data_IF_497521536185
#
_entry.id   IF_497521536185
#
_cell.length_a   1.000
_cell.length_b   1.000
_cell.length_c   1.000
_cell.angle_alpha   90.00
_cell.angle_beta   90.00
_cell.angle_gamma   90.00
#
_symmetry.space_group_name_H-M   'P 1'
#
loop_
_entity.id
_entity.type
_entity.pdbx_description
1 polymer ?
#
# COMPACT_ATOMS: atom_id res chain seq x y z
N UNK A 1 -2.93 14.76 -16.65
CA UNK A 1 -2.71 13.44 -16.30
C UNK A 1 -3.78 12.30 -15.70
N UNK A 2 -3.99 11.17 -16.08
CA UNK A 2 -5.19 10.80 -15.43
C UNK A 2 -4.77 10.05 -14.52
N UNK A 3 -5.34 10.52 -13.15
CA UNK A 3 -5.69 10.24 -11.81
C UNK A 3 -6.35 8.99 -11.77
N UNK A 4 -5.70 7.73 -12.02
CA UNK A 4 -6.63 6.53 -12.52
C UNK A 4 -6.71 5.78 -10.65
N UNK A 5 -6.12 6.47 -9.69
CA UNK A 5 -6.34 5.72 -8.39
C UNK A 5 -5.28 5.05 -8.47
N UNK A 6 -4.15 5.08 -9.50
CA UNK A 6 -3.55 3.80 -9.85
C UNK A 6 -1.66 3.89 -9.23
N UNK A 7 -1.30 5.35 -9.49
CA UNK A 7 -0.27 5.53 -9.28
C UNK A 7 0.44 6.51 -8.64
N UNK A 8 0.66 7.05 -7.40
CA UNK A 8 1.06 8.14 -7.15
C UNK A 8 1.25 9.19 -8.18
N UNK A 9 0.23 10.55 -8.48
CA UNK A 9 -0.02 11.40 -9.49
C UNK A 9 0.10 12.36 -8.58
N UNK A 10 1.42 13.10 -9.55
CA UNK A 10 1.43 14.41 -8.69
C UNK A 10 0.65 15.57 -9.31
N UNK A 11 -0.58 15.94 -8.66
CA UNK A 11 -1.44 16.46 -8.55
C UNK A 11 -1.48 18.31 -8.97
N UNK A 12 -0.66 18.77 -10.01
CA UNK A 12 -1.07 20.41 -9.41
C UNK A 12 -2.54 21.08 -10.15
N UNK A 13 -2.03 22.22 -9.92
CA UNK A 13 -3.09 23.44 -10.28
C UNK A 13 -3.34 23.69 -11.55
N UNK A 14 -4.30 23.83 -12.24
CA UNK A 14 -4.30 24.46 -13.77
C UNK A 14 -4.10 23.42 -14.91
N UNK A 15 -4.84 22.14 -14.51
CA UNK A 15 -4.59 21.26 -16.02
C UNK A 15 -5.97 20.62 -15.78
N UNK A 16 -6.85 21.11 -16.03
CA UNK A 16 -7.90 20.44 -16.28
C UNK A 16 -8.12 19.19 -17.65
N UNK A 17 -7.89 18.21 -17.36
CA UNK A 17 -8.31 17.20 -18.16
C UNK A 17 -9.39 16.02 -17.43
N UNK A 18 -10.25 16.30 -18.20
CA UNK A 18 -11.88 15.43 -18.44
C UNK A 18 -11.73 14.03 -17.37
N UNK A 19 -12.11 13.73 -16.36
CA UNK A 19 -11.93 12.72 -15.83
C UNK A 19 -13.70 12.20 -15.93
N UNK A 20 -13.55 10.96 -16.16
CA UNK A 20 -14.79 10.53 -15.30
C UNK A 20 -15.13 9.84 -14.54
N UNK A 21 -14.36 9.77 -13.99
CA UNK A 21 -14.43 9.58 -12.37
C UNK A 21 -13.51 10.15 -11.23
N UNK A 22 -13.44 11.04 -9.83
CA UNK A 22 -12.72 11.24 -9.28
C UNK A 22 -13.23 10.69 -7.81
N UNK A 23 -11.92 10.15 -6.98
CA UNK A 23 -11.70 9.87 -6.04
C UNK A 23 -11.77 10.58 -4.72
N UNK A 24 -12.21 10.77 -3.78
CA UNK A 24 -12.33 11.88 -2.55
C UNK A 24 -11.15 12.09 -2.28
N UNK A 25 -10.10 12.21 -2.16
CA UNK A 25 -8.73 13.63 -2.05
C UNK A 25 -8.76 14.19 -3.38
N UNK A 26 -9.00 13.95 -4.24
CA UNK A 26 -9.01 14.38 -5.56
C UNK A 26 -10.03 15.85 -5.54
N UNK A 27 -11.23 15.49 -4.98
CA UNK A 27 -12.90 16.33 -4.71
C UNK A 27 -12.42 17.24 -3.78
N UNK A 28 -11.71 16.83 -2.46
CA UNK A 28 -11.21 17.55 -1.38
C UNK A 28 -10.21 18.38 -2.31
N UNK A 29 -9.17 18.28 -2.73
CA UNK A 29 -8.02 18.74 -3.04
C UNK A 29 -8.63 20.16 -4.11
N UNK A 30 -9.99 19.87 -5.37
CA UNK A 30 -10.33 20.73 -5.85
C UNK A 30 -11.67 21.23 -4.99
N UNK A 31 -12.14 21.42 -4.10
CA UNK A 31 -12.57 21.96 -3.42
C UNK A 31 -11.85 23.13 -2.22
N UNK A 32 -10.50 22.38 -1.79
CA UNK A 32 -9.20 23.39 -1.33
C UNK A 32 -8.89 24.35 -2.12
N UNK A 33 -8.76 24.17 -3.73
CA UNK A 33 -8.73 25.24 -4.52
C UNK A 33 -9.84 26.03 -5.08
N UNK A 34 -10.76 25.80 -4.75
CA UNK A 34 -12.05 26.27 -4.95
C UNK A 34 -11.87 27.76 -3.67
N UNK A 35 -11.86 27.18 -2.48
CA UNK A 35 -11.89 28.32 -1.15
C UNK A 35 -10.52 28.95 -0.87
N UNK A 36 -9.08 28.37 -1.07
CA UNK A 36 -8.32 28.99 -1.18
C UNK A 36 -7.42 28.56 -2.44
N UNK A 37 -7.67 28.85 -3.49
CA UNK A 37 -6.45 29.01 -4.38
C UNK A 37 -5.24 29.45 -4.46
N UNK A 38 -4.25 28.58 -5.07
CA UNK A 38 -2.95 28.51 -4.48
C UNK A 38 -1.56 27.99 -5.34
N UNK A 39 -1.19 28.15 -6.10
CA UNK A 39 -0.44 27.65 -7.23
C UNK A 39 0.61 26.59 -6.81
N UNK A 40 0.69 26.67 -5.56
CA UNK A 40 2.01 25.17 -4.81
C UNK A 40 0.88 23.95 -4.51
N UNK A 41 -0.50 23.83 -4.51
CA UNK A 41 -1.33 23.29 -4.22
C UNK A 41 -1.21 21.93 -4.95
N UNK A 42 -0.79 20.72 -3.74
CA UNK A 42 -0.16 19.64 -4.84
C UNK A 42 -0.60 18.40 -3.71
N UNK A 43 -1.12 16.91 -4.62
CA UNK A 43 -1.60 16.25 -3.84
C UNK A 43 -0.57 14.96 -4.52
N UNK A 44 -0.34 14.42 -3.15
CA UNK A 44 0.54 12.89 -3.61
C UNK A 44 -0.65 12.05 -3.18
N UNK A 45 -0.86 10.85 -4.32
CA UNK A 45 -1.83 9.64 -3.53
C UNK A 45 -0.66 8.73 -3.00
N UNK A 46 -0.25 8.45 -1.42
CA UNK A 46 -0.06 7.39 -1.04
C UNK A 46 0.09 6.08 -0.80
N UNK A 47 -1.29 5.58 -0.91
CA UNK A 47 -2.33 4.92 -0.68
C UNK A 47 -2.03 3.17 -1.44
N UNK A 48 -1.96 2.60 -0.84
CA UNK A 48 -1.63 0.77 -1.25
C UNK A 48 -2.74 0.20 -1.03
N UNK A 49 -2.93 -0.11 -1.77
CA UNK A 49 -4.30 -1.36 -1.76
C UNK A 49 -4.18 -2.31 -1.16
N UNK A 50 -5.35 -2.54 -0.45
CA UNK A 50 -5.34 -4.01 1.06
C UNK A 50 -3.89 -3.71 2.23
N UNK A 51 -3.24 -2.72 1.66
CA UNK A 51 -1.86 -2.77 2.87
C UNK A 51 -2.45 -2.10 4.42
N UNK A 52 -2.37 -2.97 5.08
CA UNK A 52 -2.53 -2.27 6.96
C UNK A 52 -1.26 -1.84 7.24
N UNK A 53 -1.43 -0.66 8.46
CA UNK A 53 -0.58 0.22 8.81
C UNK A 53 0.77 -0.33 9.29
N UNK A 54 0.96 -2.22 9.74
CA UNK A 54 2.24 -2.61 9.81
C UNK A 54 2.88 -2.68 8.54
N UNK A 55 2.43 -2.97 7.62
CA UNK A 55 2.74 -3.45 6.09
C UNK A 55 3.47 -1.90 5.67
N UNK A 56 2.50 -1.06 5.78
CA UNK A 56 3.17 0.86 5.45
C UNK A 56 4.20 1.31 6.29
N UNK A 57 4.20 0.68 7.56
CA UNK A 57 5.29 1.51 8.24
C UNK A 57 6.75 1.42 8.41
N UNK A 58 7.01 0.20 7.95
CA UNK A 58 8.34 0.20 7.90
C UNK A 58 9.37 1.17 6.71
N UNK A 59 8.58 0.77 5.14
CA UNK A 59 8.28 2.08 4.09
C UNK A 59 7.87 3.27 4.02
N UNK A 60 7.29 3.28 4.95
CA UNK A 60 6.19 5.29 5.57
C UNK A 60 6.94 6.30 4.37
N UNK A 61 8.14 6.40 4.89
CA UNK A 61 8.78 7.59 4.15
C UNK A 61 8.69 7.71 2.75
N UNK A 62 9.18 6.20 2.54
CA UNK A 62 9.56 5.70 0.30
C UNK A 62 8.07 6.47 0.00
N UNK A 63 7.14 6.40 0.45
CA UNK A 63 6.14 6.54 -0.14
C UNK A 63 5.82 8.22 0.14
N UNK A 64 6.41 8.95 0.71
CA UNK A 64 5.78 10.33 1.14
C UNK A 64 6.27 11.27 0.05
N UNK A 65 5.91 12.62 -0.34
CA UNK A 65 6.47 13.71 -0.99
C UNK A 65 7.43 14.57 0.17
N UNK A 66 8.70 15.28 0.22
CA UNK A 66 9.42 16.29 0.83
C UNK A 66 8.70 17.20 1.12
N UNK A 67 8.67 17.00 2.84
CA UNK A 67 7.97 17.91 3.17
C UNK A 67 6.54 18.62 3.07
N UNK A 68 5.40 17.06 3.27
CA UNK A 68 4.03 17.62 3.15
C UNK A 68 3.77 18.43 4.85
N UNK A 69 2.57 19.03 3.91
CA UNK A 69 1.87 20.13 5.11
C UNK A 69 0.48 19.11 5.42
N UNK A 70 -0.09 18.61 4.67
CA UNK A 70 -1.13 17.68 5.47
C UNK A 70 -1.46 16.72 5.02
N UNK A 71 -1.73 15.60 6.12
CA UNK A 71 -1.54 13.82 5.57
C UNK A 71 -3.05 13.36 6.04
N UNK A 72 -3.46 12.67 4.93
CA UNK A 72 -4.62 12.06 5.51
C UNK A 72 -4.50 10.46 5.71
N UNK A 73 -4.75 10.36 6.74
CA UNK A 73 -4.38 8.60 6.82
C UNK A 73 -5.70 7.43 7.02
N UNK A 74 -5.71 6.51 6.17
CA UNK A 74 -6.79 5.59 6.33
C UNK A 74 -6.71 4.33 6.20
N UNK A 75 -6.76 3.40 7.02
CA UNK A 75 -6.73 2.62 7.39
C UNK A 75 -7.54 1.37 8.17
N UNK A 76 -8.84 2.44 8.08
CA UNK A 76 -10.08 1.69 8.51
C UNK A 76 -10.37 0.28 7.85
N UNK A 77 -10.47 0.79 6.32
CA UNK A 77 -10.60 -0.10 5.20
C UNK A 77 -10.00 -1.64 5.52
N UNK A 78 -9.08 -1.90 6.24
CA UNK A 78 -7.89 -2.87 6.24
C UNK A 78 -8.29 -3.46 7.45
N UNK A 79 -9.29 -3.14 8.55
CA UNK A 79 -9.58 -3.86 9.80
C UNK A 79 -9.01 -4.82 10.19
N UNK A 80 -9.73 -5.91 9.30
CA UNK A 80 -9.69 -7.07 9.12
C UNK A 80 -7.75 -8.02 9.51
N UNK A 81 -6.98 -7.34 8.67
CA UNK A 81 -5.29 -7.91 8.80
C UNK A 81 -4.81 -6.64 9.76
N UNK A 82 -5.03 -5.54 10.77
CA UNK A 82 -4.38 -4.36 10.77
C UNK A 82 -4.27 -4.65 12.39
N UNK A 83 -2.78 -4.55 12.32
CA UNK A 83 -2.74 -4.43 13.54
C UNK A 83 -2.66 -3.22 14.48
N UNK A 84 -3.63 -2.89 15.84
CA UNK A 84 -4.00 -1.65 15.86
C UNK A 84 -2.95 -0.99 16.78
N UNK A 85 -2.02 -1.50 17.05
CA UNK A 85 -0.52 -0.56 17.86
C UNK A 85 0.20 0.10 16.70
N UNK A 86 -0.06 -0.09 15.35
CA UNK A 86 1.13 -0.12 13.95
C UNK A 86 0.21 1.37 13.66
N UNK A 87 -1.15 1.59 14.15
CA UNK A 87 -1.74 2.89 13.43
C UNK A 87 -1.21 3.94 14.50
N UNK A 88 -0.82 4.16 15.45
CA UNK A 88 0.08 4.66 16.38
C UNK A 88 1.81 4.55 15.79
N UNK A 89 2.09 3.74 15.51
CA UNK A 89 3.86 3.70 15.13
C UNK A 89 3.58 4.75 14.07
N UNK A 90 2.54 4.38 12.91
CA UNK A 90 2.87 5.47 12.21
C UNK A 90 2.07 6.88 12.08
N UNK A 91 1.76 7.43 13.26
CA UNK A 91 1.36 8.41 13.45
C UNK A 91 2.08 9.08 14.49
N UNK A 92 3.28 8.57 14.94
CA UNK A 92 4.46 8.46 15.66
C UNK A 92 5.58 9.31 14.94
N UNK A 93 5.57 8.34 13.66
CA UNK A 93 6.60 8.67 12.60
C UNK A 93 6.40 9.78 11.76
N UNK A 94 5.09 9.91 11.52
CA UNK A 94 5.18 11.15 11.30
C UNK A 94 4.68 12.16 11.76
N UNK A 95 4.37 12.36 13.16
CA UNK A 95 4.71 13.83 13.92
C UNK A 95 6.33 14.02 14.26
N UNK A 96 7.26 13.21 13.72
CA UNK A 96 8.45 13.34 13.77
C UNK A 96 9.09 14.21 12.70
N UNK A 97 8.48 14.39 11.65
CA UNK A 97 8.92 14.98 10.16
C UNK A 97 8.91 16.41 10.54
N UNK A 98 9.77 17.21 10.26
CA UNK A 98 9.83 18.30 10.47
C UNK A 98 9.94 19.76 9.02
N UNK A 99 9.25 19.85 8.66
CA UNK A 99 8.17 20.55 9.10
C UNK A 99 6.78 19.91 9.61
N UNK A 100 6.29 19.55 10.53
CA UNK A 100 5.11 18.93 11.20
C UNK A 100 4.07 19.04 10.49
N UNK A 101 3.80 17.95 10.12
CA UNK A 101 2.17 17.98 8.79
C UNK A 101 1.12 17.90 10.03
N UNK A 102 0.04 18.66 9.18
CA UNK A 102 -0.99 17.97 10.22
C UNK A 102 -1.62 17.16 9.43
N UNK A 103 -2.19 16.32 10.88
CA UNK A 103 -2.83 14.72 10.79
C UNK A 103 -4.19 15.14 10.63
N UNK A 104 -4.57 14.30 9.83
CA UNK A 104 -6.19 13.60 9.80
C UNK A 104 -6.24 12.42 9.68
N UNK A 105 -6.77 11.49 10.44
CA UNK A 105 -6.98 10.06 10.33
C UNK A 105 -8.43 10.07 9.74
N UNK A 106 -8.43 9.50 9.15
CA UNK A 106 -10.25 9.02 8.36
C UNK A 106 -10.38 7.45 8.22
N UNK A 107 -11.64 7.20 9.14
CA UNK A 107 -11.95 5.79 9.25
C UNK A 107 -12.78 5.54 8.09
N UNK A 108 -12.25 4.67 7.43
CA UNK A 108 -13.86 3.68 6.85
C UNK A 108 -13.79 2.25 7.15
N UNK A 109 -15.31 2.11 7.27
CA UNK A 109 -16.22 0.86 7.50
C UNK A 109 -16.63 -0.38 6.41
N UNK A 110 -16.53 -1.76 6.56
CA UNK A 110 -17.44 -2.03 6.08
C UNK A 110 -19.01 -2.11 6.76
N UNK A 111 -20.09 -1.79 6.09
CA UNK A 111 -21.25 -1.31 6.21
C UNK A 111 -21.86 -2.86 6.45
N UNK A 112 -21.84 -3.45 5.46
CA UNK A 112 -22.77 -4.82 5.49
C UNK A 112 -22.23 -5.92 5.10
N UNK A 113 -22.92 -7.30 5.22
CA UNK A 113 -22.36 -8.88 4.69
C UNK A 113 -22.24 -8.33 2.75
N UNK A 114 -21.53 -8.80 2.47
CA UNK A 114 -21.37 -8.61 0.97
C UNK A 114 -21.91 -9.97 0.47
N UNK A 115 -23.22 -9.65 -0.66
CA UNK A 115 -23.77 -10.25 -1.69
C UNK A 115 -24.75 -9.42 -2.52
N UNK A 116 -25.32 -10.21 -3.19
CA UNK A 116 -26.48 -10.04 -3.88
C UNK A 116 -27.39 -8.65 -3.20
N UNK A 117 -28.14 -9.35 -2.22
CA UNK A 117 -28.95 -7.92 -1.85
C UNK A 117 -28.28 -7.15 -0.34
N UNK A 118 -26.91 -6.38 -0.42
CA UNK A 118 -26.40 -6.36 1.05
C UNK A 118 -27.16 -5.51 1.85
N UNK A 119 -27.41 -6.28 3.02
CA UNK A 119 -27.85 -5.27 4.30
C UNK A 119 -27.05 -5.24 5.50
N UNK A 120 -27.26 -4.01 5.88
CA UNK A 120 -26.32 -3.42 6.76
C UNK A 120 -26.50 -4.75 8.09
N UNK A 121 -25.42 -4.16 8.86
CA UNK A 121 -25.43 -5.34 10.21
C UNK A 121 -26.03 -4.68 11.09
N UNK A 122 -26.63 -5.73 11.68
CA UNK A 122 -27.94 -5.48 13.12
C UNK A 122 -27.08 -6.00 14.35
N UNK A 123 -27.38 -5.18 15.04
CA UNK A 123 -26.80 -5.36 16.69
C UNK A 123 -27.53 -6.85 16.96
N UNK A 124 -25.93 -7.95 17.31
CA UNK A 124 -25.78 -8.70 17.36
C UNK A 124 -25.31 -9.91 16.56
N UNK A 125 -25.35 -9.67 15.03
CA UNK A 125 -24.63 -10.02 13.88
C UNK A 125 -23.33 -10.27 13.71
N UNK A 126 -22.95 -11.36 13.82
CA UNK A 126 -21.79 -12.13 13.26
C UNK A 126 -21.14 -11.29 12.01
N UNK A 127 -20.18 -10.90 11.80
CA UNK A 127 -19.54 -9.78 11.35
C UNK A 127 -17.71 -10.90 10.47
N UNK A 128 -18.03 -10.57 9.30
CA UNK A 128 -17.05 -11.32 8.70
C UNK A 128 -15.62 -10.74 9.24
N UNK A 129 -14.40 -11.67 9.82
CA UNK A 129 -13.25 -11.58 10.50
C UNK A 129 -13.84 -11.34 11.93
N UNK A 130 -14.67 -11.67 12.39
CA UNK A 130 -14.92 -12.03 13.63
C UNK A 130 -15.91 -10.71 14.25
N UNK A 131 -16.11 -11.19 15.39
CA UNK A 131 -16.63 -10.08 16.56
C UNK A 131 -18.04 -9.66 16.17
N UNK A 132 -19.10 -9.28 16.94
CA UNK A 132 -20.24 -9.22 16.72
C UNK A 132 -20.59 -7.43 16.56
N UNK A 133 -21.59 -7.46 15.57
CA UNK A 133 -22.09 -6.18 15.54
C UNK A 133 -22.66 -5.18 16.46
N UNK A 134 -22.76 -3.88 17.36
CA UNK A 134 -21.49 -2.92 17.02
C UNK A 134 -19.78 -3.13 17.26
N UNK A 135 -19.37 -4.40 17.78
CA UNK A 135 -17.79 -4.39 18.11
C UNK A 135 -17.74 -5.81 17.35
N UNK A 136 -17.62 -4.69 15.54
CA UNK A 136 -16.61 -5.47 14.54
C UNK A 136 -15.82 -4.72 14.96
N UNK A 137 -14.42 -5.43 13.66
CA UNK A 137 -13.27 -5.56 13.57
C UNK A 137 -12.79 -3.92 13.32
N UNK A 138 -13.80 -3.13 12.04
CA UNK A 138 -13.54 -1.90 11.92
C UNK A 138 -13.86 -0.77 13.24
N UNK A 139 -15.08 -1.44 13.78
CA UNK A 139 -15.55 -0.44 15.24
C UNK A 139 -14.03 -0.46 16.23
N UNK A 140 -13.49 -1.19 16.10
CA UNK A 140 -12.44 -1.34 17.11
C UNK A 140 -11.01 -0.94 16.86
N UNK A 141 -10.87 -0.66 15.32
CA UNK A 141 -9.65 0.22 14.61
C UNK A 141 -10.49 1.90 14.76
N UNK A 142 -11.73 2.25 14.60
CA UNK A 142 -12.05 3.38 14.85
C UNK A 142 -11.74 3.73 16.07
N UNK A 143 -12.36 3.34 17.47
CA UNK A 143 -11.85 3.47 18.56
C UNK A 143 -10.80 3.89 18.93
N UNK A 144 -9.86 2.90 18.28
CA UNK A 144 -7.94 3.12 18.58
C UNK A 144 -7.65 4.65 17.55
N UNK A 145 -8.17 4.27 16.65
CA UNK A 145 -8.19 5.20 15.77
C UNK A 145 -8.04 7.37 16.97
N UNK A 146 -9.25 7.23 17.17
CA UNK A 146 -9.58 8.30 18.34
C UNK A 146 -9.04 8.40 19.30
N UNK A 147 -8.72 7.58 19.97
CA UNK A 147 -7.84 7.03 21.10
C UNK A 147 -6.10 7.89 21.02
N UNK A 148 -5.50 7.52 19.46
CA UNK A 148 -4.81 7.81 19.26
C UNK A 148 -4.70 9.28 18.54
N UNK A 149 -5.93 9.72 17.89
CA UNK A 149 -6.18 11.03 18.03
C UNK A 149 -5.91 12.22 19.21
N UNK A 150 -6.94 11.38 20.14
CA UNK A 150 -7.17 12.29 21.62
C UNK A 150 -5.44 12.48 21.70
N UNK A 151 -4.89 11.06 22.26
CA UNK A 151 -3.52 11.39 22.85
C UNK A 151 -2.29 12.31 22.33
N UNK A 152 -2.47 11.99 20.76
CA UNK A 152 -1.59 13.39 20.36
C UNK A 152 -2.01 14.16 19.71
N UNK A 153 -3.61 14.75 20.05
CA UNK A 153 -4.10 16.34 19.76
C UNK A 153 -4.15 16.49 18.34
N UNK A 154 -4.18 15.10 17.53
CA UNK A 154 -4.50 15.06 15.92
C UNK A 154 -6.11 15.08 16.06
N UNK A 155 -6.16 15.29 14.37
CA UNK A 155 -8.01 15.51 14.00
C UNK A 155 -7.97 13.90 13.62
N UNK A 156 -9.87 13.61 13.97
CA UNK A 156 -10.30 12.31 13.41
C UNK A 156 -11.42 12.81 12.72
N UNK A 157 -11.94 11.70 11.67
CA UNK A 157 -13.34 11.74 11.26
C UNK A 157 -13.49 10.21 10.49
N UNK A 158 -14.97 9.91 11.22
CA UNK A 158 -15.14 8.56 10.47
C UNK A 158 -16.11 9.25 9.89
N UNK A 159 -16.27 8.34 9.07
CA UNK A 159 -16.78 8.54 7.64
C UNK A 159 -18.81 7.80 8.59
N UNK A 160 -18.31 6.39 8.65
CA UNK A 160 -19.62 5.82 9.51
C UNK A 160 -20.53 6.30 10.52
N UNK A 161 -19.48 6.87 11.39
CA UNK A 161 -20.47 7.48 12.50
C UNK A 161 -21.27 8.65 12.18
N UNK A 162 -20.78 8.94 10.72
CA UNK A 162 -21.24 10.19 9.94
C UNK A 162 -22.52 10.83 9.64
N UNK A 163 -22.79 9.07 9.29
CA UNK A 163 -23.66 8.43 8.00
C UNK A 163 -24.90 7.24 8.28
N UNK A 164 -24.37 6.73 9.28
CA UNK A 164 -25.06 5.42 9.94
C UNK A 164 -26.56 5.68 10.21
N UNK A 165 -26.35 7.02 10.86
CA UNK A 165 -28.04 7.69 11.91
C UNK A 165 -28.70 7.94 10.23
N UNK A 166 -28.55 8.35 9.25
CA UNK A 166 -28.91 8.54 7.79
C UNK A 166 -29.20 7.43 7.30
N UNK A 167 -28.03 6.29 7.07
CA UNK A 167 -28.50 5.06 6.64
C UNK A 167 -29.72 4.33 7.39
N UNK A 168 -29.43 3.84 8.84
CA UNK A 168 -30.37 3.29 9.47
C UNK A 168 -32.05 4.11 9.66
N UNK A 169 -32.11 5.50 9.33
CA UNK A 169 -33.45 6.06 9.49
C UNK A 169 -33.92 5.93 7.66
N UNK A 170 -32.99 5.28 6.46
CA UNK A 170 -33.85 4.78 5.55
C UNK A 170 -34.07 6.19 4.75
N UNK A 171 -33.02 7.55 4.97
CA UNK A 171 -32.99 8.77 4.28
C UNK A 171 -32.62 8.78 2.70
N UNK A 172 -33.00 9.67 1.89
CA UNK A 172 -32.94 9.47 0.82
C UNK A 172 -32.04 9.70 0.44
N UNK A 173 -31.10 8.59 -0.67
CA UNK A 173 -29.85 8.72 -1.28
C UNK A 173 -28.72 8.30 -0.05
N UNK A 174 -29.12 7.46 1.02
CA UNK A 174 -28.17 7.04 1.94
C UNK A 174 -28.28 5.64 2.24
N UNK A 175 -28.61 4.57 0.62
CA UNK A 175 -29.02 3.17 1.07
C UNK A 175 -27.50 2.67 1.06
N UNK A 176 -27.22 1.53 1.15
CA UNK A 176 -26.14 0.65 0.77
C UNK A 176 -25.39 0.98 -0.54
N UNK A 177 -26.36 0.88 -1.54
CA UNK A 177 -26.08 0.92 -2.85
C UNK A 177 -25.68 2.42 -3.00
N UNK A 178 -25.85 3.24 -2.13
CA UNK A 178 -25.87 4.97 -2.45
C UNK A 178 -23.99 4.75 -2.18
N UNK A 179 -23.73 4.22 -0.76
CA UNK A 179 -22.92 4.29 0.09
C UNK A 179 -21.80 3.72 -0.24
N UNK A 180 -21.51 2.04 -0.43
CA UNK A 180 -20.48 1.22 -0.56
C UNK A 180 -21.09 0.01 -1.88
N UNK A 181 -22.25 0.18 -2.57
CA UNK A 181 -22.62 -0.65 -3.16
C UNK A 181 -22.60 -2.05 -2.43
N UNK A 182 -22.59 -3.21 -3.83
CA UNK A 182 -22.59 -4.51 -2.95
C UNK A 182 -21.35 -5.49 -2.24
N UNK A 183 -20.57 -4.38 -2.50
CA UNK A 183 -18.71 -5.04 -1.46
C UNK A 183 -19.05 -4.75 -0.30
N UNK A 184 -20.19 -3.98 0.11
CA UNK A 184 -20.43 -3.37 1.57
C UNK A 184 -18.81 -2.17 1.93
N UNK A 185 -17.77 -1.93 1.12
CA UNK A 185 -16.55 -1.34 1.60
C UNK A 185 -15.97 -0.25 0.61
N UNK A 186 -16.18 -0.39 -0.23
CA UNK A 186 -15.72 0.31 -1.53
C UNK A 186 -16.80 1.47 -2.01
N UNK A 187 -16.39 2.84 -1.28
CA UNK A 187 -17.09 3.58 -1.72
C UNK A 187 -17.51 4.20 -3.32
N UNK A 188 -16.48 3.46 -4.09
CA UNK A 188 -16.16 3.49 -5.96
C UNK A 188 -17.20 2.61 -5.77
N UNK A 189 -18.00 1.91 -5.53
CA UNK A 189 -19.11 1.05 -5.92
C UNK A 189 -20.55 1.45 -5.67
N UNK A 190 -20.41 2.62 -4.62
CA UNK A 190 -21.76 3.07 -4.79
C UNK A 190 -21.88 4.32 -5.63
N UNK A 191 -23.42 4.90 -5.50
CA UNK A 191 -23.90 6.08 -6.55
C UNK A 191 -22.86 7.58 -6.00
N UNK A 192 -23.09 7.55 -4.30
CA UNK A 192 -22.46 8.79 -4.04
C UNK A 192 -21.31 8.71 -2.68
N UNK A 193 -21.18 7.05 -2.66
CA UNK A 193 -19.91 7.24 -1.52
C UNK A 193 -19.26 7.95 -1.60
N UNK A 194 -18.70 8.62 -2.45
CA UNK A 194 -17.27 9.15 -3.22
C UNK A 194 -17.49 10.79 -2.17
N UNK A 195 -18.35 11.04 -2.86
CA UNK A 195 -19.01 12.07 -2.86
C UNK A 195 -19.48 12.27 -1.29
N UNK A 196 -19.69 11.74 -0.21
CA UNK A 196 -20.32 11.69 1.10
C UNK A 196 -19.13 11.66 1.52
N UNK A 197 -17.88 11.21 1.29
CA UNK A 197 -16.67 11.28 2.11
C UNK A 197 -15.96 12.19 1.79
N UNK A 198 -16.14 12.89 0.62
CA UNK A 198 -15.43 14.52 0.70
C UNK A 198 -16.60 15.24 0.82
N UNK A 199 -18.00 15.33 1.11
CA UNK A 199 -18.33 16.04 2.19
C UNK A 199 -18.45 16.18 3.77
N UNK A 200 -17.95 14.79 3.84
CA UNK A 200 -17.43 15.16 5.44
C UNK A 200 -16.10 15.52 5.42
N UNK A 201 -15.31 15.72 4.74
CA UNK A 201 -14.08 16.38 4.96
C UNK A 201 -13.89 17.59 4.71
N UNK A 202 -15.26 18.04 3.65
CA UNK A 202 -15.12 19.45 3.82
C UNK A 202 -15.79 20.45 4.82
N UNK A 203 -17.09 19.40 5.63
CA UNK A 203 -17.55 19.43 6.50
C UNK A 203 -16.47 19.78 8.06
N UNK A 204 -15.65 18.96 8.15
CA UNK A 204 -14.39 18.81 8.83
C UNK A 204 -13.16 20.03 8.97
N UNK A 205 -12.88 20.26 7.57
CA UNK A 205 -12.09 21.50 7.28
C UNK A 205 -13.02 22.73 7.36
N UNK A 206 -14.24 23.17 7.16
CA UNK A 206 -14.96 24.24 7.58
C UNK A 206 -14.95 24.35 9.11
N UNK A 207 -15.30 23.15 9.64
CA UNK A 207 -15.39 23.27 11.24
C UNK A 207 -13.73 24.16 11.61
N UNK A 208 -12.71 23.67 11.39
CA UNK A 208 -11.77 23.94 11.64
C UNK A 208 -11.39 25.13 11.66
N UNK A 209 -11.84 25.60 10.38
CA UNK A 209 -11.32 27.17 9.82
C UNK A 209 -11.83 27.87 11.00
N UNK A 210 -13.67 27.34 11.25
CA UNK A 210 -14.08 28.55 12.29
C UNK A 210 -14.13 28.57 13.49
N UNK A 211 -12.86 27.46 13.72
CA UNK A 211 -12.53 27.43 15.18
C UNK A 211 -11.28 28.23 15.03
N UNK A 212 -10.20 27.54 13.99
CA UNK A 212 -9.02 28.36 14.08
C UNK A 212 -9.03 30.22 14.58
N UNK A 213 -9.99 30.59 13.73
CA UNK A 213 -10.48 31.96 13.58
C UNK A 213 -10.91 32.56 14.75
N UNK A 214 -11.47 32.34 15.34
CA UNK A 214 -12.15 31.86 16.87
C UNK A 214 -10.61 32.11 17.84
N UNK A 215 -10.01 30.91 17.65
CA UNK A 215 -9.24 31.23 19.13
C UNK A 215 -8.05 32.31 18.06
N UNK A 216 -7.86 32.79 16.86
CA UNK A 216 -6.45 34.07 16.44
C UNK A 216 -7.19 35.33 17.21
N UNK A 217 -8.89 35.38 16.84
CA UNK A 217 -9.32 36.81 17.48
C UNK A 217 -9.34 36.42 18.94
N UNK A 218 -9.04 35.43 19.67
CA UNK A 218 -9.23 35.68 21.14
C UNK A 218 -7.47 35.49 21.42
N UNK A 219 -6.58 35.36 20.70
CA UNK A 219 -5.37 34.98 21.66
C UNK A 219 -4.11 35.42 20.08
N UNK A 220 -4.08 36.94 19.74
CA UNK A 220 -3.48 36.77 18.58
C UNK A 220 -1.86 36.35 18.74
N UNK A 221 -1.18 36.30 19.77
CA UNK A 221 0.22 35.95 19.90
C UNK A 221 0.28 34.44 20.77
N UNK A 222 -0.71 33.06 19.87
CA UNK A 222 -0.62 32.02 19.95
C UNK A 222 0.33 32.24 19.07
N UNK A 223 1.48 31.62 19.50
CA UNK A 223 2.57 30.58 18.98
C UNK A 223 2.13 29.31 18.60
N UNK A 224 2.20 28.99 17.42
CA UNK A 224 2.35 27.37 17.24
C UNK A 224 3.77 26.55 17.95
N UNK A 225 3.55 26.28 19.20
CA UNK A 225 4.63 25.99 20.03
C UNK A 225 4.68 24.52 19.42
N UNK A 226 5.72 23.76 18.92
CA UNK A 226 5.47 22.32 18.96
C UNK A 226 5.76 21.49 20.18
N UNK A 227 4.75 20.99 20.57
CA UNK A 227 4.49 20.19 21.78
C UNK A 227 5.50 19.70 21.43
N UNK A 228 5.96 18.67 22.94
CA UNK A 228 6.81 17.28 22.52
C UNK A 228 6.39 16.16 22.30
N UNK A 229 6.47 15.23 21.40
CA UNK A 229 5.48 14.27 20.81
C UNK A 229 5.34 13.33 22.10
N UNK A 230 4.04 12.57 23.03
CA UNK A 230 3.29 12.54 23.63
C UNK A 230 4.25 11.11 24.23
N UNK A 231 4.27 10.62 25.24
CA UNK A 231 5.18 8.83 25.17
C UNK A 231 3.59 8.02 24.51
N UNK A 232 4.63 6.88 24.08
CA UNK A 232 3.46 5.57 23.69
C UNK A 232 2.32 5.55 24.62
N UNK A 233 1.02 5.02 23.60
CA UNK A 233 -0.06 3.96 24.76
C UNK A 233 0.22 2.90 24.36
N UNK A 234 1.19 2.25 23.44
CA UNK A 234 0.77 1.06 22.90
C UNK A 234 1.89 0.45 23.98
N UNK A 235 1.86 -0.76 24.17
CA UNK A 235 3.15 -1.30 25.10
C UNK A 235 4.18 -1.77 24.07
N UNK A 236 3.83 -2.43 23.25
CA UNK A 236 3.91 -2.85 22.35
C UNK A 236 5.13 -1.74 21.44
N UNK A 237 6.39 -1.13 21.87
CA UNK A 237 7.18 -0.19 20.96
C UNK A 237 7.56 -0.88 19.54
N UNK A 238 6.61 -0.04 18.77
CA UNK A 238 6.60 -0.01 17.44
C UNK A 238 8.37 0.74 17.23
N UNK A 239 9.40 0.65 16.54
CA UNK A 239 10.89 0.96 16.60
C UNK A 239 10.68 2.17 16.61
N UNK A 240 10.98 3.43 17.32
CA UNK A 240 11.09 4.46 16.89
C UNK A 240 10.82 5.52 15.90
N UNK A 241 11.83 5.24 15.14
CA UNK A 241 12.64 4.49 13.66
C UNK A 241 12.53 3.17 13.20
N UNK A 242 11.32 3.27 12.05
CA UNK A 242 11.13 1.83 11.41
C UNK A 242 12.83 1.92 10.64
N UNK A 243 13.85 1.17 11.06
CA UNK A 243 15.11 1.02 10.44
C UNK A 243 14.89 -0.02 9.63
N UNK A 244 14.19 -0.05 8.42
CA UNK A 244 13.99 -1.02 7.33
C UNK A 244 14.62 -0.28 5.84
N UNK A 245 15.14 -1.23 4.81
CA UNK A 245 15.39 -0.88 4.00
C UNK A 245 14.33 -1.44 2.75
N UNK A 246 13.97 -0.34 2.15
CA UNK A 246 12.87 -1.20 1.12
C UNK A 246 13.35 -0.98 0.00
N UNK A 247 12.75 -2.00 -1.24
CA UNK A 247 13.14 -2.38 -2.50
C UNK A 247 12.39 -2.35 -3.40
N UNK A 248 12.08 -1.86 -4.65
CA UNK A 248 11.37 -1.81 -5.37
C UNK A 248 11.67 -2.15 -6.90
N UNK A 249 10.69 -2.68 -7.86
CA UNK A 249 11.64 -3.10 -9.08
C UNK A 249 11.03 -2.16 -10.03
N UNK A 250 10.46 -1.00 -9.75
CA UNK A 250 10.50 0.03 -10.50
C UNK A 250 11.14 1.39 -10.07
N UNK A 251 12.17 1.82 -10.97
CA UNK A 251 12.64 3.30 -10.27
C UNK A 251 11.93 4.76 -10.45
N UNK A 252 10.95 4.70 -10.44
CA UNK A 252 10.11 5.77 -11.11
C UNK A 252 9.15 6.68 -10.53
N UNK A 253 8.44 5.38 -9.11
CA UNK A 253 7.54 5.77 -8.37
C UNK A 253 7.44 6.42 -6.90
N UNK A 254 8.65 5.71 -6.09
CA UNK A 254 8.66 5.88 -4.89
C UNK A 254 9.83 5.86 -4.46
N UNK A 255 10.47 6.32 -3.68
CA UNK A 255 11.39 6.60 -3.15
C UNK A 255 12.42 4.92 -2.35
N UNK A 256 11.83 3.72 -3.43
CA UNK A 256 11.87 2.97 -2.80
C UNK A 256 13.85 2.64 -3.38
N UNK A 257 14.62 1.93 -2.91
CA UNK A 257 15.85 1.65 -3.36
C UNK A 257 15.36 0.95 -4.92
N UNK A 258 16.23 0.74 -5.78
CA UNK A 258 15.79 -0.40 -6.69
C UNK A 258 16.34 -1.10 -6.68
N UNK A 259 15.95 -2.67 -7.47
CA UNK A 259 16.16 -3.86 -6.43
C UNK A 259 16.85 -4.36 -8.05
N UNK A 260 17.87 -4.70 -7.77
CA UNK A 260 18.35 -4.97 -8.95
C UNK A 260 18.35 -7.00 -9.06
N UNK A 261 17.87 -7.47 -10.30
CA UNK A 261 17.19 -8.40 -10.71
C UNK A 261 17.86 -9.15 -12.01
N UNK A 262 17.39 -10.01 -12.32
CA UNK A 262 17.73 -10.61 -13.37
C UNK A 262 16.94 -12.17 -13.52
N UNK A 263 16.33 -12.69 -14.51
CA UNK A 263 15.94 -13.96 -14.74
C UNK A 263 16.94 -15.35 -15.25
N UNK A 264 17.10 -16.18 -14.63
CA UNK A 264 18.36 -17.42 -14.95
C UNK A 264 18.49 -17.71 -16.58
N UNK A 265 16.75 -17.85 -17.23
CA UNK A 265 16.81 -18.07 -18.42
C UNK A 265 17.37 -17.65 -19.78
N UNK A 266 18.06 -15.58 -19.45
CA UNK A 266 18.80 -15.01 -20.06
C UNK A 266 20.20 -15.36 -19.85
N UNK A 267 20.98 -16.09 -20.76
CA UNK A 267 21.98 -16.40 -20.55
C UNK A 267 23.76 -15.47 -20.47
N UNK A 268 23.20 -14.53 -21.76
CA UNK A 268 23.84 -13.53 -21.84
C UNK A 268 23.32 -11.83 -21.79
N UNK A 269 22.18 -11.72 -20.82
CA UNK A 269 21.75 -10.59 -21.18
C UNK A 269 20.92 -10.14 -19.81
N UNK A 270 20.61 -9.64 -19.21
CA UNK A 270 19.31 -9.42 -17.92
C UNK A 270 18.06 -8.86 -18.65
N UNK A 271 17.16 -9.68 -18.32
CA UNK A 271 16.05 -8.57 -18.40
C UNK A 271 15.89 -7.03 -17.70
N UNK A 272 16.90 -7.01 -17.04
CA UNK A 272 17.00 -5.47 -16.73
C UNK A 272 16.55 -4.20 -17.44
N UNK A 273 15.93 -3.01 -16.54
CA UNK A 273 15.37 -1.69 -17.43
C UNK A 273 16.63 -0.96 -18.62
N UNK A 274 17.89 -1.53 -17.95
CA UNK A 274 19.12 -0.66 -19.00
C UNK A 274 19.34 -1.68 -19.83
N UNK A 275 18.70 -2.54 -20.60
CA UNK A 275 18.73 -3.01 -21.94
C UNK A 275 18.33 -2.32 -22.85
N UNK A 276 17.61 -1.04 -22.38
CA UNK A 276 16.11 -0.29 -23.63
C UNK A 276 16.92 0.27 -24.56
N UNK A 277 18.26 0.73 -24.50
CA UNK A 277 19.42 1.41 -25.15
C UNK A 277 20.44 0.70 -26.28
N UNK A 278 20.12 -0.55 -26.35
CA UNK A 278 20.91 -1.34 -27.76
C UNK A 278 21.47 -2.44 -27.60
N UNK A 279 21.76 -3.36 -26.17
CA UNK A 279 22.43 -4.59 -26.63
C UNK A 279 21.57 -5.83 -26.54
N UNK A 280 21.47 -6.58 -27.56
CA UNK A 280 20.68 -7.82 -27.80
C UNK A 280 21.57 -8.51 -26.90
N UNK A 281 20.97 -9.74 -26.49
CA UNK A 281 20.51 -10.88 -25.85
C UNK A 281 19.40 -11.01 -24.72
N UNK A 282 18.37 -10.84 -25.13
CA UNK A 282 17.23 -12.26 -24.72
C UNK A 282 16.44 -12.28 -26.55
N UNK A 283 16.84 -13.38 -26.88
CA UNK A 283 16.49 -13.37 -28.58
C UNK A 283 15.47 -12.29 -28.52
N UNK A 284 15.15 -11.61 -29.81
CA UNK A 284 14.15 -10.28 -30.12
C UNK A 284 12.72 -11.24 -30.62
N UNK A 285 12.36 -12.40 -30.21
CA UNK A 285 11.35 -13.26 -31.06
C UNK A 285 10.69 -13.41 -29.84
N UNK A 286 11.45 -13.29 -28.32
CA UNK A 286 11.00 -13.69 -26.67
C UNK A 286 11.08 -12.11 -26.29
N UNK A 287 11.15 -10.98 -27.03
CA UNK A 287 11.77 -9.70 -26.44
C UNK A 287 10.61 -8.88 -25.60
N UNK A 288 10.11 -9.27 -24.68
CA UNK A 288 9.38 -8.80 -23.55
C UNK A 288 9.30 -8.42 -22.32
N UNK A 289 10.74 -8.32 -22.10
CA UNK A 289 10.76 -8.05 -20.41
C UNK A 289 9.66 -7.54 -20.08
N UNK A 290 9.03 -7.00 -20.50
CA UNK A 290 7.79 -6.37 -19.87
C UNK A 290 6.60 -6.16 -20.46
N UNK A 291 5.56 -6.61 -19.91
CA UNK A 291 3.90 -6.83 -20.27
C UNK A 291 3.58 -5.78 -21.39
N UNK A 292 2.79 -6.11 -22.08
CA UNK A 292 2.15 -5.19 -23.61
C UNK A 292 1.45 -3.97 -22.59
N UNK A 293 1.53 -2.93 -23.08
CA UNK A 293 1.05 -1.36 -22.08
C UNK A 293 -0.07 -1.62 -22.15
N UNK A 294 -1.00 -1.48 -21.51
CA UNK A 294 -2.77 -1.03 -21.35
C UNK A 294 -2.81 -0.07 -22.61
N UNK A 295 -3.77 -0.42 -23.70
CA UNK A 295 -4.43 0.27 -24.54
C UNK A 295 -5.19 -0.33 -25.47
N UNK A 296 -6.13 0.06 -26.11
CA UNK A 296 -7.38 -0.66 -26.72
C UNK A 296 -6.46 -1.34 -27.72
N UNK A 297 -5.61 -0.39 -28.31
CA UNK A 297 -5.18 -0.61 -29.76
C UNK A 297 -4.09 -2.05 -29.28
N UNK A 298 -4.09 -2.93 -28.27
CA UNK A 298 -3.22 -3.68 -27.58
C UNK A 298 -4.04 -4.97 -26.85
N UNK A 299 -5.14 -4.77 -27.29
CA UNK A 299 -5.69 -6.11 -26.56
C UNK A 299 -4.80 -7.51 -26.87
N UNK A 300 -5.38 -7.40 -28.82
CA UNK A 300 -4.74 -8.67 -29.48
C UNK A 300 -3.04 -8.94 -28.78
N UNK A 301 -2.24 -7.71 -28.89
CA UNK A 301 -0.94 -8.15 -28.45
C UNK A 301 -0.83 -8.69 -26.97
N UNK A 302 -1.91 -8.41 -26.06
CA UNK A 302 -1.36 -8.89 -24.95
C UNK A 302 -2.05 -10.10 -24.95
N UNK A 303 -3.13 -10.77 -25.36
CA UNK A 303 -3.79 -11.63 -25.89
C UNK A 303 -2.64 -12.82 -26.18
N UNK A 304 -2.03 -12.63 -27.45
CA UNK A 304 -0.95 -13.70 -27.82
C UNK A 304 0.28 -13.44 -27.03
N UNK A 305 0.78 -12.22 -25.88
CA UNK A 305 1.80 -12.82 -25.11
C UNK A 305 0.96 -13.30 -23.94
N UNK A 306 -0.29 -13.42 -23.77
CA UNK A 306 -0.93 -14.98 -22.77
C UNK A 306 -0.31 -15.68 -23.74
N UNK A 307 -0.87 -15.91 -24.56
CA UNK A 307 -1.07 -17.32 -24.95
C UNK A 307 0.48 -17.76 -25.31
N UNK A 308 1.31 -16.92 -25.82
CA UNK A 308 2.90 -17.27 -25.40
C UNK A 308 3.72 -17.16 -24.22
N UNK A 309 3.42 -17.70 -23.38
CA UNK A 309 3.38 -17.84 -21.93
C UNK A 309 5.31 -17.52 -21.92
N UNK A 310 5.58 -16.17 -21.50
CA UNK A 310 7.52 -16.21 -21.52
C UNK A 310 7.99 -17.20 -20.75
N UNK A 311 8.80 -17.49 -21.53
CA UNK A 311 9.75 -18.65 -20.23
C UNK A 311 10.93 -17.61 -19.23
N UNK A 312 10.67 -16.78 -19.01
CA UNK A 312 11.34 -15.38 -18.04
C UNK A 312 10.37 -15.19 -16.95
N UNK A 313 11.19 -13.79 -16.28
CA UNK A 313 10.32 -13.55 -15.22
C UNK A 313 10.12 -11.82 -16.30
N UNK A 314 9.26 -11.23 -15.63
CA UNK A 314 9.28 -9.74 -16.75
C UNK A 314 8.24 -9.05 -15.45
N UNK A 315 8.58 -7.48 -16.31
CA UNK A 315 7.43 -6.21 -15.44
C UNK A 315 6.42 -6.38 -15.68
N UNK A 316 5.48 -6.11 -14.81
CA UNK A 316 3.90 -5.71 -15.36
C UNK A 316 3.34 -4.74 -14.30
N UNK A 317 3.05 -3.85 -15.44
CA UNK A 317 2.55 -2.58 -14.62
C UNK A 317 0.73 -2.80 -14.22
N UNK A 318 0.32 -3.74 -14.89
CA UNK A 318 -1.26 -4.19 -14.71
C UNK A 318 -1.23 -5.89 -14.33
N UNK A 319 -2.43 -5.67 -14.10
CA UNK A 319 -3.22 -7.30 -13.61
C UNK A 319 -3.27 -7.95 -14.96
N UNK A 320 -3.04 -9.29 -14.91
CA UNK A 320 -2.77 -10.45 -16.69
C UNK A 320 -4.52 -10.80 -16.43
N UNK A 321 -5.43 -10.12 -16.70
CA UNK A 321 -6.56 -10.46 -17.01
C UNK A 321 -7.67 -10.44 -18.48
N UNK A 322 -7.59 -10.98 -18.87
CA UNK A 322 -7.70 -11.09 -20.27
C UNK A 322 -8.97 -10.45 -20.71
N UNK A 323 -9.62 -10.48 -19.86
CA UNK A 323 -11.45 -9.84 -20.31
C UNK A 323 -11.93 -8.44 -19.38
N UNK A 324 -10.73 -7.74 -18.81
CA UNK A 324 -11.52 -7.17 -17.95
C UNK A 324 -10.48 -5.48 -18.17
N UNK A 325 -10.84 -4.39 -17.53
CA UNK A 325 -10.18 -3.06 -17.48
C UNK A 325 -9.14 -3.27 -17.01
N UNK A 326 -7.93 -3.65 -17.60
CA UNK A 326 -6.54 -3.70 -16.71
C UNK A 326 -6.59 -2.89 -15.43
N UNK A 327 -6.41 -3.78 -14.13
CA UNK A 327 -6.43 -2.93 -13.04
C UNK A 327 -4.72 -2.47 -13.23
N UNK A 328 -4.09 -1.19 -12.52
CA UNK A 328 -2.74 -1.47 -12.14
C UNK A 328 -2.52 -2.11 -11.40
N UNK A 329 -1.22 -2.85 -11.47
CA UNK A 329 -0.79 -3.72 -10.52
C UNK A 329 0.32 -4.28 -10.69
N UNK A 330 1.12 -2.76 -10.36
CA UNK A 330 2.64 -3.31 -10.48
C UNK A 330 3.64 -4.74 -9.94
N UNK A 331 4.74 -5.45 -10.43
CA UNK A 331 5.43 -5.94 -10.02
C UNK A 331 6.28 -6.69 -11.09
N UNK A 332 7.13 -8.26 -10.64
CA UNK A 332 7.67 -8.73 -11.73
C UNK A 332 6.45 -9.89 -11.60
N UNK A 333 6.37 -10.85 -12.66
CA UNK A 333 5.19 -11.81 -12.78
C UNK A 333 6.67 -12.64 -13.52
N UNK A 334 5.97 -14.27 -13.49
CA UNK A 334 6.30 -15.23 -14.07
C UNK A 334 4.80 -16.47 -13.84
N UNK A 335 4.87 -16.88 -15.19
CA UNK A 335 3.80 -17.67 -15.85
C UNK A 335 4.10 -19.20 -15.91
N UNK A 336 5.20 -19.29 -16.56
CA UNK A 336 5.96 -20.71 -16.41
C UNK A 336 6.73 -21.12 -15.01
N UNK A 337 6.32 -22.77 -15.04
CA UNK A 337 7.24 -23.73 -14.16
C UNK A 337 9.04 -23.64 -14.54
N UNK A 338 9.63 -23.79 -13.59
CA UNK A 338 11.10 -23.87 -13.63
C UNK A 338 12.15 -22.60 -14.12
N UNK A 339 10.83 -21.42 -14.44
CA UNK A 339 11.41 -20.06 -14.17
C UNK A 339 12.24 -19.37 -12.75
N UNK A 340 13.08 -19.20 -13.21
CA UNK A 340 13.96 -18.15 -11.74
C UNK A 340 14.29 -16.91 -11.72
N UNK A 341 14.08 -15.92 -10.97
CA UNK A 341 14.38 -14.78 -10.23
C UNK A 341 15.59 -14.46 -9.49
N UNK A 342 16.49 -14.31 -9.66
CA UNK A 342 17.78 -13.41 -8.90
C UNK A 342 17.66 -11.61 -8.52
N UNK A 343 17.30 -11.96 -7.53
CA UNK A 343 17.48 -10.66 -6.70
C UNK A 343 19.03 -10.37 -5.73
N UNK A 344 19.52 -9.45 -5.87
CA UNK A 344 20.76 -8.62 -4.99
C UNK A 344 19.91 -7.83 -3.97
N UNK A 345 20.17 -8.11 -3.22
CA UNK A 345 20.04 -7.07 -2.02
C UNK A 345 21.07 -6.74 -0.85
N UNK A 346 21.24 -5.42 -0.81
CA UNK A 346 21.96 -4.79 0.17
C UNK A 346 21.17 -4.96 1.71
N UNK A 347 22.06 -5.74 2.47
CA UNK A 347 21.94 -6.23 3.59
C UNK A 347 22.29 -5.25 4.93
N UNK A 348 22.77 -4.56 4.63
CA UNK A 348 23.38 -2.79 5.78
C UNK A 348 22.17 -2.38 5.64
N UNK A 349 21.61 -2.23 6.95
CA UNK A 349 20.99 -1.43 7.83
C UNK A 349 21.36 -0.27 8.51
N UNK A 350 20.59 0.63 8.16
CA UNK A 350 21.74 1.78 8.91
C UNK A 350 22.11 1.87 10.36
N UNK A 351 22.98 1.69 11.03
CA UNK A 351 23.34 1.56 12.18
C UNK A 351 22.86 2.75 12.56
N UNK A 352 22.13 2.34 14.04
CA UNK A 352 21.42 3.69 15.31
C UNK A 352 22.85 3.85 15.90
N UNK A 353 23.05 5.31 15.48
CA UNK A 353 23.92 6.34 16.29
C UNK A 353 24.00 5.46 17.49
N UNK A 354 23.35 4.78 18.17
CA UNK A 354 23.92 3.97 19.54
C UNK A 354 24.92 3.31 19.65
N UNK A 355 25.23 2.55 18.88
CA UNK A 355 26.07 1.72 18.41
C UNK A 355 27.48 1.95 18.55
N UNK A 356 28.12 3.00 18.83
CA UNK A 356 29.40 3.76 18.19
C UNK A 356 30.44 2.90 19.35
N UNK A 357 30.28 2.59 20.40
CA UNK A 357 30.95 2.38 21.49
C UNK A 357 31.48 1.06 21.94
N UNK A 358 31.35 -0.26 21.17
CA UNK A 358 31.92 -1.30 21.01
C UNK A 358 32.93 -1.97 20.22
N UNK A 359 33.75 -1.61 20.17
CA UNK A 359 34.76 -1.96 18.81
C UNK A 359 34.56 -3.73 18.87
N UNK A 360 34.20 -4.65 19.72
CA UNK A 360 34.04 -6.09 19.23
C UNK A 360 33.06 -6.45 18.10
N UNK A 361 33.71 -7.19 16.75
CA UNK A 361 33.11 -7.42 15.75
C UNK A 361 31.84 -7.71 16.74
N UNK A 362 30.74 -7.36 16.00
CA UNK A 362 29.44 -7.83 16.50
C UNK A 362 29.03 -9.18 15.40
N UNK A 363 28.89 -10.21 16.86
CA UNK A 363 28.18 -11.29 15.79
C UNK A 363 27.23 -10.81 14.80
N UNK A 364 27.31 -10.60 13.73
CA UNK A 364 26.05 -10.35 12.77
C UNK A 364 24.52 -10.73 13.55
N UNK A 365 23.79 -9.81 14.02
CA UNK A 365 22.36 -10.50 13.87
C UNK A 365 21.99 -10.90 12.25
N UNK A 366 20.74 -11.68 12.67
CA UNK A 366 20.17 -12.16 11.58
C UNK A 366 19.15 -11.21 11.15
N UNK A 367 19.04 -10.73 9.46
CA UNK A 367 18.36 -9.77 9.17
C UNK A 367 16.97 -10.77 8.97
N UNK A 368 15.69 -9.92 9.29
CA UNK A 368 14.44 -9.92 8.62
C UNK A 368 13.87 -9.62 7.21
N UNK A 369 13.68 -10.60 6.17
CA UNK A 369 13.46 -10.21 5.09
C UNK A 369 11.65 -10.34 4.81
N UNK A 370 11.23 -9.30 4.01
CA UNK A 370 10.22 -9.82 4.16
C UNK A 370 9.78 -9.47 2.60
N UNK A 371 9.27 -10.15 1.58
CA UNK A 371 8.75 -10.68 0.03
C UNK A 371 7.28 -10.34 -0.15
N UNK A 372 7.38 -9.16 -0.45
CA UNK A 372 5.81 -8.72 -0.90
C UNK A 372 5.23 -9.38 -2.21
N UNK A 373 4.31 -10.20 -2.70
CA UNK A 373 3.58 -11.05 -3.22
C UNK A 373 2.12 -11.07 -3.56
N UNK A 374 1.50 -10.90 -5.03
CA UNK A 374 0.16 -11.15 -4.59
C UNK A 374 -0.54 -12.71 -4.62
N UNK A 375 -1.32 -12.94 -3.56
CA UNK A 375 -1.96 -13.90 -3.28
C UNK A 375 -3.61 -13.67 -4.52
N UNK A 376 -3.99 -14.94 -4.53
CA UNK A 376 -5.98 -14.64 -5.32
C UNK A 376 -5.82 -15.84 -5.13
N UNK A 377 -7.12 -16.28 -6.27
CA UNK A 377 -8.15 -17.57 -5.57
C UNK A 377 -8.09 -18.07 -7.46
N UNK A 378 -7.05 -17.49 -8.04
CA UNK A 378 -7.32 -17.80 -9.42
C UNK A 378 -5.96 -17.71 -9.98
N UNK A 379 -5.31 -18.88 -10.96
CA UNK A 379 -4.40 -19.38 -11.57
C UNK A 379 -2.66 -19.05 -10.81
N UNK A 380 -3.03 -18.97 -9.83
CA UNK A 380 -1.41 -18.60 -8.41
C UNK A 380 -0.52 -20.01 -9.20
N UNK A 381 0.72 -19.86 -8.74
CA UNK A 381 1.53 -20.69 -8.73
C UNK A 381 2.31 -20.83 -7.33
N UNK A 382 2.71 -21.69 -6.99
CA UNK A 382 3.91 -21.82 -5.61
C UNK A 382 5.39 -21.42 -6.50
N UNK A 383 5.63 -20.68 -5.15
CA UNK A 383 7.40 -20.74 -5.60
C UNK A 383 8.49 -20.99 -4.78
N UNK A 384 9.44 -21.52 -4.69
CA UNK A 384 10.51 -21.28 -3.76
C UNK A 384 11.43 -20.32 -4.10
N UNK A 385 11.54 -20.05 -3.06
CA UNK A 385 13.17 -19.27 -2.01
C UNK A 385 13.91 -19.51 -1.43
N UNK A 386 14.95 -19.29 -1.98
CA UNK A 386 16.71 -19.64 -1.31
C UNK A 386 17.98 -18.52 -1.58
N UNK A 387 18.58 -18.73 -0.62
CA UNK A 387 19.51 -17.51 -0.48
C UNK A 387 20.63 -18.63 -1.36
N UNK A 388 21.65 -17.85 -2.40
CA UNK A 388 22.50 -18.41 -3.56
C UNK A 388 23.66 -18.13 -3.28
N UNK A 389 24.01 -16.77 -2.62
CA UNK A 389 25.48 -16.44 -2.15
C UNK A 389 25.12 -15.55 -1.19
N UNK A 390 26.28 -14.73 -0.62
CA UNK A 390 26.59 -13.62 0.77
C UNK A 390 25.39 -14.10 1.28
N UNK A 391 25.03 -15.14 1.79
CA UNK A 391 23.78 -15.28 2.69
C UNK A 391 22.92 -16.43 2.65
N UNK A 392 22.97 -16.82 3.65
CA UNK A 392 22.42 -18.38 4.32
C UNK A 392 20.69 -17.68 4.87
N UNK A 393 19.66 -19.08 3.99
CA UNK A 393 18.24 -18.67 4.68
C UNK A 393 17.89 -20.33 4.26
N UNK A 394 17.00 -20.67 5.39
CA UNK A 394 16.16 -22.10 4.98
C UNK A 394 15.48 -21.53 3.76
N UNK A 395 15.14 -22.90 2.62
CA UNK A 395 14.20 -22.36 1.60
C UNK A 395 12.72 -22.34 2.19
N UNK A 396 12.34 -21.26 1.35
CA UNK A 396 10.82 -21.18 1.90
C UNK A 396 10.06 -21.51 0.46
N UNK A 397 8.82 -22.20 0.76
CA UNK A 397 7.92 -22.65 0.03
C UNK A 397 6.40 -21.66 -0.34
N UNK A 398 6.33 -20.93 -1.15
CA UNK A 398 5.31 -19.84 -1.13
C UNK A 398 3.90 -20.37 -1.80
N UNK A 399 2.97 -20.95 -1.68
CA UNK A 399 2.09 -21.18 -2.28
C UNK A 399 0.84 -19.71 -2.35
N UNK A 400 0.85 -19.17 -3.73
CA UNK A 400 0.32 -17.84 -3.37
C UNK A 400 -1.37 -17.84 -3.87
N UNK A 401 -1.72 -19.08 -3.69
CA UNK A 401 -2.83 -19.11 -4.03
C UNK A 401 -3.88 -19.35 -2.77
N UNK A 402 -5.18 -18.86 -2.86
CA UNK A 402 -5.61 -18.84 -1.61
C UNK A 402 -7.32 -19.27 -1.69
N UNK A 403 -8.45 -19.49 -0.99
CA UNK A 403 -9.32 -19.53 -1.07
C UNK A 403 -10.19 -18.38 -1.20
N UNK A 404 -9.99 -18.10 -0.43
CA UNK A 404 -10.97 -16.90 -0.27
C UNK A 404 -11.32 -15.58 -1.71
N UNK A 405 -12.03 -15.43 -2.51
CA UNK A 405 -12.34 -14.47 -3.50
C UNK A 405 -11.92 -13.23 -3.67
N UNK A 406 -10.41 -13.13 -3.34
CA UNK A 406 -9.82 -11.89 -3.07
C UNK A 406 -8.78 -11.66 -3.81
N UNK A 407 -7.88 -10.84 -4.59
CA UNK A 407 -6.62 -11.08 -4.92
C UNK A 407 -5.66 -9.68 -4.14
N UNK A 408 -4.91 -9.55 -3.54
CA UNK A 408 -4.42 -9.01 -2.16
C UNK A 408 -3.02 -9.30 -2.25
N UNK A 409 -2.40 -8.15 -2.30
CA UNK A 409 -0.54 -8.43 -2.00
C UNK A 409 -0.26 -8.58 -0.23
N UNK A 410 0.58 -9.69 0.28
CA UNK A 410 0.55 -10.03 1.53
C UNK A 410 2.38 -10.33 1.35
N UNK A 411 2.82 -10.23 2.89
CA UNK A 411 4.21 -10.28 3.15
C UNK A 411 4.56 -11.72 3.40
N UNK A 412 5.58 -11.64 3.09
CA UNK A 412 6.06 -13.20 3.41
C UNK A 412 7.11 -13.35 4.22
N UNK A 413 7.38 -13.17 5.58
CA UNK A 413 8.49 -13.30 6.13
C UNK A 413 9.75 -14.32 6.33
N UNK A 414 11.03 -14.28 6.13
CA UNK A 414 11.95 -14.81 6.88
C UNK A 414 13.64 -14.28 6.78
N UNK A 415 14.26 -15.40 7.76
CA UNK A 415 15.53 -14.78 7.96
C UNK A 415 16.56 -15.08 7.26
N UNK A 416 17.14 -14.07 7.27
CA UNK A 416 18.81 -14.97 6.83
C UNK A 416 19.73 -14.12 7.99
N UNK A 417 20.27 -15.14 7.49
CA UNK A 417 21.73 -15.24 8.02
C UNK A 417 22.85 -14.77 7.55
N UNK A 418 24.36 -14.27 8.15
CA UNK A 418 25.49 -14.32 7.57
C UNK A 418 26.05 -13.50 6.67
N UNK A 419 25.39 -12.45 6.36
CA UNK A 419 25.90 -11.17 5.25
C UNK A 419 27.16 -10.69 5.53
N UNK A 420 28.11 -11.83 5.10
CA UNK A 420 29.66 -11.52 5.10
C UNK A 420 30.18 -9.97 4.32
N UNK A 421 29.42 -10.29 3.11
CA UNK A 421 29.75 -9.08 2.35
C UNK A 421 28.54 -7.75 1.74
N UNK A 422 27.77 -7.66 2.85
CA UNK A 422 26.98 -6.79 2.90
C UNK A 422 25.47 -6.84 1.96
N UNK A 423 25.84 -7.80 1.11
CA UNK A 423 25.03 -8.33 -0.12
C UNK A 423 24.71 -9.78 -0.48
N UNK A 424 23.36 -9.85 -0.30
CA UNK A 424 22.50 -11.33 -0.77
C UNK A 424 22.32 -11.44 -1.42
N UNK A 425 22.28 -12.88 -2.71
CA UNK A 425 21.96 -13.14 -3.98
C UNK A 425 21.11 -13.76 -3.92
N UNK A 426 19.96 -13.87 -4.03
CA UNK A 426 18.18 -14.50 -3.86
C UNK A 426 17.93 -15.37 -4.77
N UNK A 427 17.64 -16.66 -4.87
CA UNK A 427 16.79 -16.87 -6.26
C UNK A 427 15.74 -17.62 -5.88
N UNK A 428 14.13 -16.89 -6.66
CA UNK A 428 13.01 -17.11 -6.47
C UNK A 428 12.61 -18.31 -7.55
N UNK A 429 12.17 -19.64 -7.56
CA UNK A 429 11.99 -20.15 -9.19
C UNK A 429 10.46 -20.51 -8.54
N UNK A 430 9.82 -20.39 -10.14
CA UNK A 430 8.31 -21.10 -10.31
C UNK A 430 8.10 -22.01 -10.33
N UNK A 431 7.68 -22.97 -8.73
CA UNK A 431 7.66 -24.94 -9.43
C UNK A 431 6.78 -25.14 -10.67
N UNK A 432 6.72 -26.52 -10.58
CA UNK A 432 5.89 -27.32 -11.45
C UNK A 432 4.88 -27.55 -10.46
N UNK A 433 4.30 -27.11 -9.43
CA UNK A 433 3.10 -27.87 -8.35
C UNK A 433 2.35 -26.27 -8.15
N UNK A 434 1.43 -26.50 -8.61
CA UNK A 434 0.17 -25.75 -7.80
C UNK A 434 -0.82 -25.98 -7.45
N UNK A 435 -1.26 -25.17 -6.37
CA UNK A 435 -2.83 -25.61 -5.84
C UNK A 435 -3.75 -25.10 -6.55
N UNK A 436 -3.70 -24.20 -7.61
CA UNK A 436 -5.02 -23.35 -8.54
C UNK A 436 -5.22 -23.66 -9.84
N UNK A 437 -3.91 -25.25 -10.34
CA UNK A 437 -4.01 -25.13 -11.93
C UNK A 437 -3.45 -24.43 -12.58
N UNK A 438 -2.75 -23.30 -12.25
CA UNK A 438 -1.92 -22.47 -13.37
C UNK A 438 -0.91 -21.92 -12.05
N UNK A 439 0.20 -21.26 -13.10
CA UNK A 439 1.24 -20.42 -12.32
C UNK A 439 1.86 -19.37 -12.12
N UNK A 440 1.27 -18.37 -12.31
CA UNK A 440 1.03 -16.85 -12.04
C UNK A 440 1.73 -16.43 -10.79
N UNK A 441 2.55 -16.31 -10.12
CA UNK A 441 3.62 -15.90 -9.40
C UNK A 441 4.24 -14.40 -9.72
N UNK A 442 3.43 -13.47 -9.15
CA UNK A 442 4.13 -12.08 -8.89
C UNK A 442 4.42 -11.65 -7.42
N UNK A 443 5.77 -10.95 -7.51
CA UNK A 443 6.50 -10.10 -6.77
C UNK A 443 6.65 -8.50 -6.86
N UNK A 444 6.19 -7.63 -5.87
CA UNK A 444 6.05 -6.26 -5.73
C UNK A 444 6.73 -5.69 -5.41
N UNK A 445 7.56 -6.19 -4.14
CA UNK A 445 8.64 -5.31 -3.29
C UNK A 445 9.34 -6.45 -2.29
N UNK A 446 10.34 -5.62 -1.63
CA UNK A 446 11.19 -6.44 -1.06
C UNK A 446 11.48 -5.66 0.09
N UNK A 447 11.04 -5.99 1.85
CA UNK A 447 11.86 -5.30 3.00
C UNK A 447 12.77 -5.76 3.55
N UNK A 448 14.48 -5.14 4.07
CA UNK A 448 14.85 -6.15 4.94
C UNK A 448 15.36 -4.94 6.08
N UNK A 449 15.09 -5.46 7.01
CA UNK A 449 14.69 -4.98 8.77
C UNK A 449 15.58 -5.87 9.44
N UNK A 450 16.53 -5.47 10.68
CA UNK A 450 16.69 -5.81 11.81
C UNK A 450 15.78 -7.38 11.97
N UNK A 451 15.99 -8.78 12.38
CA UNK A 451 15.91 -9.72 12.72
C UNK A 451 15.10 -9.08 14.39
N UNK A 452 14.27 -9.48 15.08
CA UNK A 452 13.64 -9.15 16.01
C UNK A 452 14.01 -10.02 16.89
#
# INVERSE_FOLDING_TARGET
MQFSGRRPARMAWGRPRTRLFKGFAVQFLESMNQTWPHPRHSMTNAALDATPAQNALPCLYTHMPKGPQLIILEFGSTAISLELSAIEGVVRALLRLRPRPALLLLSIHEWCSPGPNPRIYEPGQLVRGGGVYPDTPWARVERTMLRVCRHYGQACVSVHAALEPLVRAGADGFSIDDITGPDCLHPIRGFRGVDYITQVLIHWLHRVRREARMVRSSNPELSLHEDPIARALARRRWAEKPIARCYGFSSGQWSLAPLNWRTLACVNGSCTRESQLGSRFCPAWLGHCACPHSGKRNETQFRRFLERTPSTWFECGYALLPNRRRKYSHGVVALQPGVALLLQLDTRLPRTLTDRRTEAHPVSKPANVRLEHLTSYERMGVAELRCTAGCTCTPQRIDAHRRVRQSVFTMHSFAIERAHDDSCTMEIRLLQETSSGEHKFKVRSLLVQDGL
#
